data_IF_818532721540
#
_entry.id   IF_818532721540
#
_cell.length_a   1.000
_cell.length_b   1.000
_cell.length_c   1.000
_cell.angle_alpha   90.00
_cell.angle_beta   90.00
_cell.angle_gamma   90.00
#
_symmetry.space_group_name_H-M   'P 1'
#
loop_
_entity.id
_entity.type
_entity.pdbx_description
1 polymer ?
#
# COMPACT_ATOMS: atom_id res chain seq x y z
N UNK A 1 -40.14 -19.59 -13.32
CA UNK A 1 -38.72 -19.42 -12.01
C UNK A 1 -39.56 -20.12 -11.08
N UNK A 2 -38.83 -20.98 -10.23
CA UNK A 2 -39.31 -21.28 -9.21
C UNK A 2 -39.97 -20.77 -8.36
N UNK A 3 -41.02 -21.28 -7.47
CA UNK A 3 -41.62 -19.99 -6.61
C UNK A 3 -41.03 -20.67 -5.44
N UNK A 4 -41.55 -19.48 -4.04
CA UNK A 4 -40.67 -19.59 -2.65
C UNK A 4 -40.98 -21.31 -2.18
N UNK A 5 -41.85 -21.85 -2.33
CA UNK A 5 -42.53 -23.34 -1.87
C UNK A 5 -41.39 -24.32 -2.43
N UNK A 6 -41.38 -24.11 -3.65
CA UNK A 6 -40.52 -25.12 -4.19
C UNK A 6 -39.24 -24.79 -3.76
N UNK A 7 -38.18 -23.49 -3.49
CA UNK A 7 -37.12 -23.72 -3.22
C UNK A 7 -36.89 -24.14 -1.61
N UNK A 8 -37.95 -23.68 -0.93
CA UNK A 8 -38.02 -24.22 0.41
C UNK A 8 -38.16 -25.77 0.70
N UNK A 9 -38.92 -26.51 -0.32
CA UNK A 9 -38.80 -28.06 -0.21
C UNK A 9 -37.34 -28.26 -0.52
N UNK A 10 -36.68 -27.88 -1.76
CA UNK A 10 -35.48 -28.66 -2.09
C UNK A 10 -34.32 -28.39 -0.90
N UNK A 11 -34.84 -27.18 -0.44
CA UNK A 11 -33.85 -27.15 1.23
C UNK A 11 -33.95 -27.52 1.99
N UNK A 12 -35.00 -28.09 2.46
CA UNK A 12 -35.52 -28.78 3.56
C UNK A 12 -35.13 -30.12 2.95
N UNK A 13 -34.76 -30.99 2.03
CA UNK A 13 -34.78 -31.97 1.57
C UNK A 13 -33.42 -32.42 1.80
N UNK A 14 -32.97 -31.45 1.16
CA UNK A 14 -31.33 -31.80 0.80
C UNK A 14 -30.23 -30.89 1.55
N UNK A 15 -30.86 -29.80 2.13
CA UNK A 15 -29.62 -29.46 3.24
C UNK A 15 -29.67 -29.91 4.55
N UNK A 16 -29.10 -31.08 4.87
CA UNK A 16 -29.04 -31.66 5.99
C UNK A 16 -28.07 -31.51 7.01
N UNK A 17 -28.43 -31.76 8.51
CA UNK A 17 -27.25 -31.17 9.19
C UNK A 17 -26.41 -32.45 9.21
N UNK A 18 -26.69 -33.72 8.73
CA UNK A 18 -25.55 -34.87 8.79
C UNK A 18 -24.63 -34.50 7.85
N UNK A 19 -24.59 -33.59 6.19
CA UNK A 19 -23.52 -32.94 5.46
C UNK A 19 -22.97 -32.20 6.48
N UNK A 20 -23.52 -31.53 7.18
CA UNK A 20 -22.65 -30.10 8.16
C UNK A 20 -21.68 -31.00 9.02
N UNK A 21 -22.21 -32.20 9.79
CA UNK A 21 -21.17 -32.87 10.79
C UNK A 21 -20.21 -33.83 9.96
N UNK A 22 -20.28 -34.52 9.20
CA UNK A 22 -19.38 -34.84 8.06
C UNK A 22 -18.69 -34.30 7.09
N UNK A 23 -18.82 -32.96 6.86
CA UNK A 23 -17.58 -32.07 6.45
C UNK A 23 -16.57 -31.98 7.60
N UNK A 24 -17.46 -31.23 8.69
CA UNK A 24 -16.19 -30.50 9.80
C UNK A 24 -15.54 -31.50 10.35
N UNK A 25 -16.23 -32.92 10.28
CA UNK A 25 -15.42 -34.19 10.83
C UNK A 25 -14.14 -34.28 10.14
N UNK A 26 -14.28 -34.35 9.50
CA UNK A 26 -12.94 -33.70 7.99
C UNK A 26 -12.42 -32.87 7.73
N UNK A 27 -12.69 -31.69 8.12
CA UNK A 27 -12.24 -30.62 7.63
C UNK A 27 -10.47 -30.55 7.38
N UNK A 28 -9.87 -30.91 8.47
CA UNK A 28 -8.53 -30.77 8.74
C UNK A 28 -7.95 -32.00 8.26
N UNK A 29 -8.08 -32.86 7.64
CA UNK A 29 -7.85 -34.26 6.99
C UNK A 29 -7.13 -33.95 6.10
N UNK A 30 -7.31 -32.69 5.02
CA UNK A 30 -7.02 -32.45 4.01
C UNK A 30 -6.55 -33.22 2.90
N UNK A 31 -6.11 -32.96 1.58
CA UNK A 31 -5.61 -34.01 0.21
C UNK A 31 -4.15 -35.07 0.91
N UNK A 32 -4.22 -35.89 -0.03
CA UNK A 32 -2.76 -36.71 0.19
C UNK A 32 -1.69 -36.05 0.14
N UNK A 33 -1.77 -35.21 -1.03
CA UNK A 33 -0.80 -34.12 -1.28
C UNK A 33 -0.67 -32.97 0.08
N UNK A 34 -1.72 -32.71 0.49
CA UNK A 34 -1.71 -31.39 1.88
C UNK A 34 -0.74 -31.95 2.77
N UNK A 35 -0.78 -33.75 3.24
CA UNK A 35 -0.12 -34.31 4.49
C UNK A 35 0.63 -34.96 4.08
N UNK A 36 1.83 -34.49 2.52
CA UNK A 36 2.83 -35.29 2.09
C UNK A 36 3.61 -33.79 2.30
N UNK A 37 2.98 -32.50 2.54
CA UNK A 37 4.24 -31.75 2.33
C UNK A 37 4.76 -31.53 3.78
N UNK A 38 6.16 -32.01 3.24
CA UNK A 38 7.60 -31.39 4.81
C UNK A 38 7.27 -29.79 4.75
N UNK A 39 7.22 -29.73 6.16
CA UNK A 39 7.09 -28.45 7.03
C UNK A 39 8.46 -28.42 8.45
N UNK A 40 8.88 -27.49 7.62
CA UNK A 40 10.65 -27.41 8.59
C UNK A 40 9.79 -27.41 10.39
N UNK A 41 10.77 -28.48 11.12
CA UNK A 41 10.35 -27.98 12.57
C UNK A 41 11.17 -26.52 12.95
N UNK A 42 10.60 -26.06 14.17
CA UNK A 42 11.00 -24.62 14.71
C UNK A 42 10.01 -23.33 14.74
N UNK A 43 10.94 -22.61 16.06
CA UNK A 43 9.35 -21.55 15.98
C UNK A 43 10.08 -20.16 14.85
N UNK A 44 11.53 -20.28 14.29
CA UNK A 44 11.23 -19.58 13.06
C UNK A 44 11.39 -19.86 11.83
N UNK A 45 11.00 -18.67 10.87
CA UNK A 45 11.16 -19.43 9.99
C UNK A 45 12.25 -19.55 9.05
N UNK A 46 12.63 -20.76 8.24
CA UNK A 46 13.78 -20.54 7.86
C UNK A 46 13.80 -19.91 6.49
N UNK A 47 14.33 -18.67 6.36
CA UNK A 47 14.27 -17.87 4.70
C UNK A 47 15.24 -18.67 3.94
N UNK A 48 14.53 -19.27 2.81
CA UNK A 48 15.43 -19.52 1.46
C UNK A 48 15.59 -18.63 0.18
N UNK A 49 17.28 -18.09 0.47
CA UNK A 49 17.03 -17.11 -0.28
C UNK A 49 17.13 -17.20 -1.92
N UNK A 50 16.48 -18.32 -2.27
CA UNK A 50 16.42 -18.52 -3.99
C UNK A 50 14.73 -18.17 -3.95
N UNK A 51 14.29 -18.40 -3.31
CA UNK A 51 12.69 -18.56 -2.89
C UNK A 51 12.10 -17.24 -4.22
N UNK A 52 11.37 -17.58 -4.99
CA UNK A 52 10.88 -16.07 -5.61
C UNK A 52 9.54 -16.02 -5.04
N UNK A 53 9.01 -16.81 -4.10
CA UNK A 53 7.67 -16.67 -3.57
C UNK A 53 7.68 -16.17 -1.75
N UNK A 54 8.77 -16.43 -1.29
CA UNK A 54 8.69 -16.25 -0.07
C UNK A 54 9.82 -15.91 0.40
N UNK A 55 9.82 -14.25 0.35
CA UNK A 55 11.14 -13.46 1.21
C UNK A 55 11.14 -12.40 2.41
N UNK A 56 12.14 -12.40 2.91
CA UNK A 56 11.99 -11.57 4.12
C UNK A 56 11.81 -10.26 4.03
N UNK A 57 10.77 -9.65 4.19
CA UNK A 57 10.40 -8.22 4.38
C UNK A 57 11.31 -6.97 4.92
N UNK A 58 11.45 -6.00 4.52
CA UNK A 58 12.58 -4.96 4.74
C UNK A 58 11.68 -4.14 6.30
N UNK A 59 10.74 -4.33 6.75
CA UNK A 59 9.70 -3.70 8.00
C UNK A 59 10.28 -3.59 8.97
N UNK A 60 11.57 -4.46 9.54
CA UNK A 60 11.95 -4.04 11.09
C UNK A 60 13.38 -3.88 10.60
N UNK A 61 13.57 -3.78 9.30
CA UNK A 61 15.36 -3.66 9.24
C UNK A 61 15.80 -2.64 9.67
N UNK A 62 16.87 -2.35 10.61
CA UNK A 62 17.54 -0.65 11.66
C UNK A 62 16.43 -0.59 11.95
N UNK A 63 15.47 -1.17 12.63
CA UNK A 63 14.31 -0.67 13.75
C UNK A 63 15.17 -0.47 15.37
N UNK A 64 15.44 0.76 15.41
CA UNK A 64 15.52 0.89 17.29
C UNK A 64 14.56 0.47 18.24
N UNK A 65 14.96 0.30 19.25
CA UNK A 65 14.08 -0.43 20.03
C UNK A 65 12.81 1.09 20.53
N UNK A 66 13.43 2.49 20.51
CA UNK A 66 12.90 3.69 20.81
C UNK A 66 12.19 4.13 20.01
N UNK A 67 11.14 4.54 19.20
CA UNK A 67 10.63 5.01 18.61
C UNK A 67 11.21 6.56 18.11
N UNK A 68 11.92 6.80 16.94
CA UNK A 68 12.50 8.04 16.53
C UNK A 68 11.17 9.16 16.63
N UNK A 69 11.90 10.33 16.99
CA UNK A 69 10.77 11.49 17.18
C UNK A 69 10.43 12.08 15.39
N UNK A 70 8.89 11.92 15.39
CA UNK A 70 8.25 12.46 14.13
C UNK A 70 8.84 13.66 14.06
N UNK A 71 9.12 13.78 12.45
CA UNK A 71 9.35 15.49 12.03
C UNK A 71 8.88 15.44 10.71
N UNK A 72 8.93 16.90 10.33
CA UNK A 72 8.25 17.38 9.45
C UNK A 72 9.01 16.63 8.21
N UNK A 73 8.07 16.72 7.38
CA UNK A 73 8.35 15.96 5.83
C UNK A 73 8.88 16.96 4.87
N UNK A 74 10.32 17.08 4.84
CA UNK A 74 10.86 18.28 3.96
C UNK A 74 10.73 17.81 2.45
N UNK A 75 10.41 19.01 1.43
CA UNK A 75 10.74 19.21 0.07
C UNK A 75 10.36 17.33 -0.86
N UNK A 76 9.59 17.14 -0.10
CA UNK A 76 8.70 16.41 -0.58
C UNK A 76 8.74 16.10 -2.18
N UNK A 77 8.82 14.94 -3.26
CA UNK A 77 7.95 14.93 -4.67
C UNK A 77 6.56 14.01 -4.62
N UNK A 78 5.68 14.59 -5.39
CA UNK A 78 4.98 13.59 -5.48
C UNK A 78 5.02 12.62 -6.63
N UNK A 79 4.98 11.32 -5.99
CA UNK A 79 5.23 10.27 -6.89
C UNK A 79 4.22 9.78 -7.86
N UNK A 80 2.84 10.17 -7.55
CA UNK A 80 1.50 9.83 -8.19
C UNK A 80 0.69 11.29 -7.81
N UNK A 81 0.19 11.87 -8.91
CA UNK A 81 -0.95 12.06 -8.58
C UNK A 81 -2.37 11.95 -10.03
N UNK A 82 -3.34 11.44 -8.94
CA UNK A 82 -4.20 10.48 -9.05
C UNK A 82 -5.71 11.60 -8.68
N UNK A 83 -6.60 10.65 -9.59
CA UNK A 83 -7.82 11.19 -9.83
C UNK A 83 -8.83 10.45 -8.39
N UNK A 84 -10.19 10.56 -9.27
CA UNK A 84 -11.18 9.98 -8.00
C UNK A 84 -11.68 8.82 -8.23
N UNK A 85 -11.76 7.60 -7.45
CA UNK A 85 -12.44 6.33 -7.08
C UNK A 85 -11.01 5.45 -7.46
N UNK A 86 -9.34 6.00 -7.31
CA UNK A 86 -8.73 5.05 -7.38
C UNK A 86 -8.84 3.88 -6.52
N UNK A 87 -9.02 2.69 -7.04
CA UNK A 87 -9.15 1.48 -6.23
C UNK A 87 -8.27 0.50 -5.61
N UNK A 88 -7.75 -0.38 -4.98
CA UNK A 88 -6.66 -0.75 -4.16
C UNK A 88 -6.18 -1.65 -5.78
N UNK A 89 -6.94 -1.80 -6.15
CA UNK A 89 -6.72 -2.87 -7.24
C UNK A 89 -5.89 -2.32 -8.35
N UNK A 90 -6.40 -0.64 -8.61
CA UNK A 90 -4.99 0.10 -9.00
C UNK A 90 -3.73 0.40 -8.11
N UNK A 91 -3.61 0.49 -6.89
CA UNK A 91 -2.38 0.79 -5.99
C UNK A 91 -1.70 -0.71 -5.95
N UNK A 92 -2.49 -1.67 -5.47
CA UNK A 92 -1.88 -3.21 -5.86
C UNK A 92 -2.48 -4.42 -6.67
N UNK A 93 -2.41 -4.31 -8.11
CA UNK A 93 -2.97 -5.72 -8.82
C UNK A 93 -2.47 -6.58 -8.28
N UNK A 94 -3.47 -7.71 -8.35
CA UNK A 94 -3.55 -8.99 -8.42
C UNK A 94 -3.46 -9.90 -9.15
N UNK A 95 -3.50 -9.69 -10.70
CA UNK A 95 -3.86 -10.23 -11.83
C UNK A 95 -1.76 -10.46 -12.39
N UNK A 96 -2.26 -10.75 -14.02
CA UNK A 96 -0.75 -10.65 -14.60
C UNK A 96 0.23 -10.46 -14.42
N UNK A 97 1.33 -10.47 -14.51
CA UNK A 97 2.63 -10.18 -14.14
C UNK A 97 3.20 -9.72 -15.80
N UNK A 98 3.20 -8.19 -16.23
CA UNK A 98 3.78 -8.29 -17.60
C UNK A 98 5.23 -8.75 -17.80
N UNK A 99 5.63 -8.77 -18.97
CA UNK A 99 7.07 -9.54 -19.19
C UNK A 99 8.43 -8.16 -19.07
N UNK A 100 7.72 -7.24 -19.65
CA UNK A 100 8.19 -5.63 -19.65
C UNK A 100 8.31 -5.02 -18.62
N UNK A 101 7.47 -5.20 -17.64
CA UNK A 101 7.11 -4.25 -16.25
C UNK A 101 8.36 -4.76 -15.44
N UNK A 102 8.32 -4.09 -14.16
CA UNK A 102 9.93 -3.99 -13.58
C UNK A 102 9.65 -5.46 -12.56
N UNK A 103 8.50 -5.89 -12.20
CA UNK A 103 8.61 -7.31 -11.63
C UNK A 103 8.67 -8.65 -12.42
N UNK A 104 8.75 -8.20 -13.80
CA UNK A 104 8.80 -9.38 -14.67
C UNK A 104 10.15 -9.15 -14.83
N UNK A 105 11.02 -8.18 -15.28
CA UNK A 105 12.35 -7.67 -15.86
C UNK A 105 13.08 -8.61 -14.21
N UNK A 106 12.83 -8.00 -12.88
CA UNK A 106 12.99 -8.93 -11.59
C UNK A 106 13.36 -10.45 -11.89
N UNK A 107 11.87 -11.18 -11.97
CA UNK A 107 11.90 -12.30 -12.23
C UNK A 107 12.71 -13.36 -13.61
N UNK A 108 12.63 -12.04 -14.08
CA UNK A 108 13.74 -12.99 -15.26
C UNK A 108 14.83 -13.32 -14.96
N UNK A 109 15.58 -12.00 -14.62
CA UNK A 109 16.69 -11.79 -13.89
C UNK A 109 16.94 -12.77 -12.64
N UNK A 110 16.05 -13.32 -11.70
CA UNK A 110 15.87 -14.52 -10.74
C UNK A 110 15.77 -15.71 -11.40
N UNK A 111 15.97 -15.61 -12.96
CA UNK A 111 15.73 -17.06 -13.69
C UNK A 111 14.17 -18.12 -13.82
N UNK A 112 13.60 -16.95 -13.20
CA UNK A 112 12.02 -17.38 -13.90
C UNK A 112 11.65 -17.23 -15.51
N UNK A 113 11.22 -18.12 -15.51
CA UNK A 113 10.10 -18.43 -16.90
C UNK A 113 9.17 -17.41 -17.06
N UNK A 114 8.67 -16.72 -18.01
CA UNK A 114 7.08 -15.97 -17.78
C UNK A 114 6.00 -16.56 -18.08
N UNK A 115 6.34 -18.00 -18.22
CA UNK A 115 5.12 -19.02 -18.08
C UNK A 115 4.46 -19.09 -16.73
N UNK A 116 6.14 -19.15 -15.83
CA UNK A 116 6.06 -19.12 -14.43
C UNK A 116 5.86 -17.80 -13.75
N UNK A 117 5.57 -17.06 -13.67
CA UNK A 117 5.52 -15.39 -13.10
C UNK A 117 4.31 -15.86 -12.45
N UNK A 118 3.34 -16.59 -12.92
CA UNK A 118 2.07 -16.41 -11.75
C UNK A 118 1.63 -15.03 -12.02
N UNK A 119 0.77 -15.11 -10.85
CA UNK A 119 0.02 -13.57 -10.67
C UNK A 119 0.48 -12.67 -9.64
N UNK A 120 0.31 -11.41 -9.49
CA UNK A 120 1.06 -10.82 -8.51
C UNK A 120 0.43 -11.32 -7.07
N UNK A 121 -1.02 -12.02 -7.10
CA UNK A 121 -1.48 -12.27 -6.36
C UNK A 121 -1.08 -13.28 -5.32
N UNK A 122 -0.45 -14.37 -6.36
CA UNK A 122 0.68 -15.50 -5.71
C UNK A 122 1.80 -15.13 -5.22
N UNK A 123 2.48 -13.77 -5.75
CA UNK A 123 4.19 -13.78 -5.05
C UNK A 123 3.61 -12.50 -4.10
N UNK A 124 2.54 -12.06 -3.13
CA UNK A 124 2.82 -11.61 -1.76
C UNK A 124 3.32 -11.92 -0.95
N UNK A 125 4.18 -13.50 -0.89
CA UNK A 125 4.74 -13.82 0.14
C UNK A 125 6.28 -12.49 -0.19
N UNK A 126 6.15 -12.32 -1.71
CA UNK A 126 7.73 -11.43 -1.87
C UNK A 126 7.73 -10.10 -2.16
N UNK A 127 8.59 -9.53 -1.18
CA UNK A 127 8.16 -8.20 -1.16
C UNK A 127 8.74 -7.42 -2.27
N UNK A 128 9.79 -7.99 -2.96
CA UNK A 128 10.52 -7.59 -4.55
C UNK A 128 10.02 -7.37 -5.51
N UNK A 129 8.57 -8.37 -5.76
CA UNK A 129 8.01 -8.48 -6.71
C UNK A 129 6.47 -7.58 -6.51
N UNK A 130 6.04 -7.59 -5.00
CA UNK A 130 5.13 -6.94 -5.07
C UNK A 130 5.61 -5.35 -4.75
N UNK A 131 6.74 -4.96 -5.02
CA UNK A 131 6.64 -3.59 -4.51
C UNK A 131 7.21 -2.82 -5.91
N UNK A 132 7.53 -3.81 -6.75
CA UNK A 132 8.00 -3.92 -8.52
C UNK A 132 6.35 -3.13 -9.00
N UNK A 133 5.35 -4.69 -8.41
CA UNK A 133 4.36 -4.35 -8.57
C UNK A 133 2.89 -3.62 -8.69
N UNK A 134 3.54 -2.28 -7.46
CA UNK A 134 3.06 -1.41 -6.88
C UNK A 134 2.39 -0.17 -7.93
N UNK A 135 0.95 -0.16 -7.78
CA UNK A 135 1.13 1.02 -8.79
C UNK A 135 0.67 0.78 -10.20
N UNK A 136 1.56 -0.66 -10.78
CA UNK A 136 1.58 -1.16 -12.00
C UNK A 136 0.68 -1.47 -12.94
N UNK A 137 -1.07 -1.24 -12.28
CA UNK A 137 -1.80 -1.64 -12.91
C UNK A 137 -2.29 -1.07 -14.23
N UNK A 138 -2.28 -1.72 -15.24
CA UNK A 138 -2.40 -1.33 -16.16
C UNK A 138 -3.42 -0.06 -16.83
N UNK A 139 -4.63 -0.31 -16.10
CA UNK A 139 -5.49 1.22 -16.41
C UNK A 139 -5.37 2.11 -15.30
N UNK A 140 -4.45 2.53 -14.12
CA UNK A 140 -3.86 3.48 -13.93
C UNK A 140 -3.82 4.76 -14.57
N UNK A 141 -4.33 5.76 -14.32
CA UNK A 141 -3.84 7.18 -15.02
C UNK A 141 -3.76 8.09 -14.54
N UNK A 142 -2.61 8.44 -14.11
CA UNK A 142 -1.31 9.25 -13.59
C UNK A 142 -1.26 11.10 -14.38
N UNK A 143 -1.90 11.67 -13.59
CA UNK A 143 -2.26 13.29 -13.90
C UNK A 143 -0.65 13.59 -14.17
N UNK A 144 0.62 13.53 -14.18
CA UNK A 144 2.07 13.88 -14.22
C UNK A 144 2.42 12.88 -15.19
N UNK A 145 2.05 12.44 -15.79
CA UNK A 145 1.82 11.38 -16.84
C UNK A 145 1.35 11.80 -18.60
N UNK A 146 0.69 12.79 -18.82
CA UNK A 146 -0.88 12.87 -19.49
C UNK A 146 -0.36 11.88 -20.47
N UNK A 147 -1.58 11.43 -21.15
CA UNK A 147 -1.88 10.07 -22.59
C UNK A 147 -1.31 8.78 -22.37
N UNK A 148 -1.02 8.72 -20.93
CA UNK A 148 -0.71 7.60 -20.76
C UNK A 148 -1.75 6.62 -19.98
N UNK A 149 -1.74 5.56 -20.03
CA UNK A 149 -2.18 4.38 -18.94
C UNK A 149 -0.80 3.61 -18.33
N UNK A 150 -1.46 2.75 -17.13
CA UNK A 150 -0.32 2.33 -16.48
C UNK A 150 0.24 2.97 -15.60
N UNK A 151 1.21 2.03 -14.79
CA UNK A 151 2.20 2.46 -14.05
C UNK A 151 3.20 3.33 -14.24
N UNK A 152 2.96 4.02 -14.37
CA UNK A 152 3.87 5.38 -15.27
C UNK A 152 3.92 6.55 -14.94
N UNK A 153 4.78 7.47 -14.49
CA UNK A 153 5.01 8.40 -13.71
C UNK A 153 6.20 9.12 -14.36
N UNK A 154 6.29 10.51 -13.88
CA UNK A 154 7.44 11.62 -14.32
C UNK A 154 8.59 11.70 -13.02
N UNK A 155 9.41 11.24 -13.27
CA UNK A 155 10.51 12.02 -12.51
C UNK A 155 10.95 13.07 -12.82
N UNK A 156 10.87 14.54 -11.60
CA UNK A 156 10.93 15.33 -11.80
C UNK A 156 12.70 16.37 -12.01
N UNK A 157 13.56 15.73 -11.41
CA UNK A 157 15.05 16.63 -11.76
C UNK A 157 15.34 16.43 -12.82
N UNK A 158 15.23 15.38 -13.97
CA UNK A 158 15.56 14.91 -15.25
C UNK A 158 14.28 15.13 -16.51
N UNK A 159 13.16 15.01 -15.81
CA UNK A 159 12.02 15.12 -16.52
C UNK A 159 11.51 13.53 -17.33
N UNK A 160 12.00 13.08 -17.47
CA UNK A 160 11.75 11.75 -17.90
C UNK A 160 10.22 10.83 -17.49
N UNK A 161 9.79 10.21 -18.43
CA UNK A 161 8.39 9.82 -18.02
C UNK A 161 9.32 7.88 -17.61
N UNK A 162 9.13 7.41 -16.67
CA UNK A 162 8.98 6.18 -16.36
C UNK A 162 8.23 5.43 -15.38
N UNK A 163 8.84 4.23 -14.93
CA UNK A 163 7.76 3.39 -14.10
C UNK A 163 7.56 4.17 -13.05
N UNK A 164 6.32 4.12 -12.13
CA UNK A 164 6.52 4.58 -10.33
C UNK A 164 7.35 3.87 -9.76
N UNK A 165 8.15 2.35 -9.98
CA UNK A 165 8.77 1.68 -9.06
C UNK A 165 9.85 2.25 -9.69
N UNK A 166 10.56 2.11 -10.66
CA UNK A 166 11.64 3.12 -11.29
C UNK A 166 11.87 4.12 -11.05
N UNK A 167 11.00 5.40 -11.06
CA UNK A 167 11.33 6.61 -10.36
C UNK A 167 11.36 6.58 -8.86
N UNK A 168 10.93 5.81 -7.98
CA UNK A 168 10.64 5.57 -6.93
C UNK A 168 12.15 5.53 -6.28
N UNK A 169 12.69 4.58 -7.04
CA UNK A 169 14.42 4.03 -7.10
C UNK A 169 15.30 4.73 -6.96
N UNK A 170 15.05 5.77 -8.27
CA UNK A 170 15.71 7.39 -8.33
C UNK A 170 15.95 8.06 -7.02
N UNK A 171 14.53 8.40 -6.85
CA UNK A 171 14.42 9.23 -5.38
C UNK A 171 14.98 9.17 -4.24
N UNK A 172 14.99 7.50 -4.48
CA UNK A 172 15.97 6.79 -2.99
C UNK A 172 16.83 6.92 -2.90
N UNK A 173 17.62 7.43 -3.97
CA UNK A 173 19.04 6.90 -4.09
C UNK A 173 19.15 8.89 -4.25
N UNK A 174 18.42 9.24 -4.34
CA UNK A 174 18.52 11.46 -4.03
C UNK A 174 17.95 11.78 -2.67
N UNK A 175 17.91 10.77 -1.84
CA UNK A 175 17.58 10.97 -0.36
C UNK A 175 15.93 11.59 -0.52
N UNK A 176 14.87 11.75 -1.24
CA UNK A 176 13.94 12.63 -1.61
C UNK A 176 12.46 12.00 -0.67
N UNK A 177 11.96 12.84 -0.02
CA UNK A 177 10.54 12.09 0.28
C UNK A 177 9.57 12.01 -0.59
N UNK A 178 8.85 10.82 -0.80
CA UNK A 178 7.46 10.42 -1.44
C UNK A 178 6.09 11.06 -1.20
N UNK A 179 5.52 11.72 -1.94
CA UNK A 179 4.14 11.67 -1.42
C UNK A 179 2.89 11.00 -2.42
N UNK A 180 1.86 10.94 -2.22
CA UNK A 180 0.79 10.89 -3.48
C UNK A 180 -0.41 11.75 -3.49
N UNK A 181 -1.35 12.73 -4.37
CA UNK A 181 -1.83 13.45 -4.20
C UNK A 181 -3.06 12.57 -5.08
N UNK A 182 -4.26 12.44 -4.41
CA UNK A 182 -5.35 11.78 -4.79
C UNK A 182 -6.74 12.48 -5.05
N UNK A 183 -7.79 12.10 -6.06
CA UNK A 183 -8.81 12.93 -5.83
C UNK A 183 -9.96 12.43 -4.57
N UNK A 184 -11.15 12.06 -4.56
CA UNK A 184 -12.41 11.39 -3.86
C UNK A 184 -11.75 10.13 -3.83
N UNK A 185 -12.38 9.36 -2.98
CA UNK A 185 -12.48 8.14 -2.44
C UNK A 185 -10.85 7.21 -3.26
N UNK A 186 -9.92 7.31 -2.36
CA UNK A 186 -9.16 7.14 -2.72
C UNK A 186 -8.69 5.96 -1.95
N UNK A 187 -8.58 4.83 -2.59
CA UNK A 187 -8.49 3.33 -1.85
C UNK A 187 -9.62 2.37 -1.93
N UNK A 188 -10.41 2.63 -2.51
CA UNK A 188 -12.01 1.97 -2.59
C UNK A 188 -11.58 0.82 -3.11
N UNK A 189 -12.33 -0.31 -2.48
CA UNK A 189 -12.69 -1.71 -3.23
C UNK A 189 -12.37 -2.76 -2.11
N UNK A 190 -11.39 -3.33 -2.55
CA UNK A 190 -10.74 -5.08 -1.99
C UNK A 190 -9.98 -4.89 -1.05
N UNK A 191 -10.30 -4.74 0.22
CA UNK A 191 -8.92 -4.94 1.38
C UNK A 191 -7.71 -5.50 0.60
N UNK A 192 -6.84 -5.00 0.27
CA UNK A 192 -5.15 -5.60 0.25
C UNK A 192 -4.42 -4.92 0.91
N UNK A 193 -3.85 -5.56 1.62
CA UNK A 193 -2.56 -5.26 3.00
C UNK A 193 -1.15 -4.58 1.46
N UNK A 194 -0.75 -5.12 1.06
CA UNK A 194 -0.29 -4.72 -0.32
C UNK A 194 -0.52 -3.24 -0.70
N UNK A 195 -1.52 -2.79 -0.60
CA UNK A 195 -2.11 -1.49 -1.33
C UNK A 195 -1.43 -0.15 -0.01
N UNK A 196 -0.80 -0.76 1.12
CA UNK A 196 -0.10 0.27 1.96
C UNK A 196 1.38 -0.49 1.96
N UNK A 197 1.50 -1.40 1.92
CA UNK A 197 2.83 -1.67 2.24
C UNK A 197 3.45 -1.77 0.65
N UNK A 198 3.06 -1.86 -0.03
CA UNK A 198 4.02 -1.22 -1.74
C UNK A 198 4.29 0.22 -1.67
N UNK A 199 3.42 0.96 -1.27
CA UNK A 199 3.55 2.38 -1.40
C UNK A 199 4.50 3.22 -0.12
N UNK A 200 4.71 2.21 1.10
CA UNK A 200 5.56 2.16 2.09
C UNK A 200 6.56 1.95 1.69
N UNK A 201 7.30 0.76 0.76
CA UNK A 201 8.49 0.76 0.35
C UNK A 201 8.69 1.30 -0.99
N UNK A 202 7.80 1.83 -1.43
CA UNK A 202 8.62 2.80 -2.70
C UNK A 202 9.19 4.13 -1.93
N UNK A 203 8.86 4.44 -0.70
CA UNK A 203 9.42 5.68 0.38
C UNK A 203 7.91 6.75 -0.09
N UNK A 204 6.58 6.21 0.10
CA UNK A 204 5.46 7.53 0.08
C UNK A 204 5.58 7.38 2.37
N UNK A 205 5.59 8.81 2.30
CA UNK A 205 5.48 8.98 3.18
C UNK A 205 4.29 9.91 4.38
N UNK A 206 3.68 10.22 3.19
CA UNK A 206 1.82 10.85 3.37
C UNK A 206 1.17 10.59 1.80
N UNK A 207 -0.17 10.45 2.07
CA UNK A 207 -1.25 10.70 0.87
C UNK A 207 -2.04 12.00 1.36
N UNK A 208 -1.90 12.84 0.19
CA UNK A 208 -2.81 14.05 0.34
C UNK A 208 -4.21 13.43 -0.59
N UNK A 209 -6.13 13.41 -0.27
CA UNK A 209 -6.46 13.58 -0.83
C UNK A 209 -7.67 14.07 -0.86
N UNK A 210 -8.75 14.23 -1.74
CA UNK A 210 -10.05 14.99 -1.18
C UNK A 210 -10.68 14.00 -0.21
N UNK A 211 -10.74 12.20 0.06
CA UNK A 211 -11.44 11.90 0.98
C UNK A 211 -10.87 10.26 0.32
N UNK A 212 -10.85 8.95 1.67
CA UNK A 212 -10.39 8.07 1.70
C UNK A 212 -11.43 7.30 1.87
N UNK A 213 -11.08 5.57 1.45
CA UNK A 213 -11.96 4.97 2.01
C UNK A 213 -11.39 4.35 3.00
N UNK A 214 -12.42 4.33 4.08
CA UNK A 214 -12.31 3.51 5.66
C UNK A 214 -10.95 2.59 5.69
N UNK A 215 -11.09 1.41 5.54
CA UNK A 215 -10.12 0.81 5.27
C UNK A 215 -8.80 0.72 5.29
N UNK A 216 -8.83 1.20 3.86
CA UNK A 216 -7.40 1.98 3.36
C UNK A 216 -7.00 3.17 3.83
N UNK A 217 -7.63 4.13 4.57
CA UNK A 217 -7.01 5.23 5.70
C UNK A 217 -6.22 4.23 6.40
N UNK A 218 -6.93 3.45 7.47
CA UNK A 218 -6.67 2.71 8.69
C UNK A 218 -4.79 1.41 7.94
N UNK A 219 -5.39 1.18 6.91
CA UNK A 219 -4.07 0.43 5.97
C UNK A 219 -2.87 1.33 6.10
N UNK A 220 -3.07 2.68 5.24
CA UNK A 220 -1.92 3.79 5.22
C UNK A 220 -1.27 3.66 6.62
N UNK A 221 -1.85 4.23 7.68
CA UNK A 221 -1.63 4.72 8.87
C UNK A 221 -1.14 3.32 9.72
N UNK A 222 -1.52 2.28 9.77
CA UNK A 222 -1.14 0.99 9.85
C UNK A 222 0.56 1.01 9.52
N UNK A 223 0.61 1.64 8.06
CA UNK A 223 2.53 0.75 7.93
C UNK A 223 2.91 2.23 7.73
N UNK A 224 2.65 3.42 8.96
CA UNK A 224 2.97 4.70 9.18
C UNK A 224 3.24 5.88 7.89
N UNK A 225 2.17 5.48 6.97
CA UNK A 225 2.25 6.49 5.95
C UNK A 225 0.69 7.79 6.71
N UNK A 226 1.22 8.73 6.15
CA UNK A 226 0.39 9.92 6.42
C UNK A 226 -1.30 9.93 5.96
N UNK A 227 -2.19 9.92 6.36
CA UNK A 227 -3.46 9.75 5.42
C UNK A 227 -3.63 11.89 5.69
N UNK A 228 -3.80 12.25 4.83
CA UNK A 228 -3.83 13.95 4.85
C UNK A 228 -4.98 14.15 3.68
N UNK A 229 -5.95 14.87 4.24
CA UNK A 229 -7.29 15.07 3.44
C UNK A 229 -6.81 16.58 3.43
N UNK A 230 -7.86 17.56 1.96
CA UNK A 230 -7.85 18.54 1.43
C UNK A 230 -9.06 19.34 2.67
N UNK A 231 -9.16 20.46 3.04
CA UNK A 231 -9.87 21.17 3.37
C UNK A 231 -11.34 20.84 2.90
N UNK A 232 -12.31 21.04 3.30
CA UNK A 232 -13.71 21.02 2.62
C UNK A 232 -13.79 21.79 1.40
N UNK A 233 -14.00 21.63 0.08
CA UNK A 233 -14.34 22.28 -1.18
C UNK A 233 -12.70 23.07 -1.84
N UNK A 234 -11.73 22.07 -1.10
CA UNK A 234 -9.93 22.46 -1.67
C UNK A 234 -10.01 21.04 -2.22
N UNK A 235 -9.13 21.30 -3.27
CA UNK A 235 -8.46 19.74 -3.39
C UNK A 235 -6.83 20.64 -4.78
N UNK A 236 -6.31 19.29 -5.57
CA UNK A 236 -5.14 19.85 -6.21
C UNK A 236 -5.54 21.05 -7.09
N UNK A 237 -6.49 20.88 -7.59
CA UNK A 237 -6.45 22.15 -9.26
C UNK A 237 -7.15 23.20 -8.41
N UNK A 238 -7.97 23.36 -7.29
CA UNK A 238 -8.65 24.87 -6.94
C UNK A 238 -7.18 25.58 -6.15
N UNK A 239 -6.48 25.11 -5.87
CA UNK A 239 -5.34 25.12 -5.04
C UNK A 239 -4.02 25.47 -6.06
N UNK A 240 -4.34 25.52 -7.46
CA UNK A 240 -3.55 25.76 -8.42
C UNK A 240 -2.35 25.00 -8.40
N UNK A 241 -2.37 23.51 -7.93
CA UNK A 241 -1.25 23.09 -7.52
C UNK A 241 -1.01 21.75 -8.75
N UNK A 242 0.09 21.38 -9.59
CA UNK A 242 0.13 21.08 -10.55
C UNK A 242 0.61 19.46 -10.17
N UNK A 243 0.94 19.50 -8.93
CA UNK A 243 1.86 18.05 -8.62
C UNK A 243 3.61 18.17 -8.87
N UNK A 244 4.29 18.92 -9.60
CA UNK A 244 5.37 19.48 -9.86
C UNK A 244 6.35 20.13 -8.86
N UNK A 245 5.58 20.67 -7.49
CA UNK A 245 6.01 21.38 -6.56
C UNK A 245 6.60 20.91 -5.63
N UNK A 246 7.99 20.78 -4.95
CA UNK A 246 7.89 20.32 -3.70
C UNK A 246 7.05 20.34 -2.34
N UNK A 247 7.07 19.62 -1.52
CA UNK A 247 6.23 19.89 -0.66
C UNK A 247 6.41 19.55 0.90
N UNK A 248 6.14 20.41 1.50
CA UNK A 248 6.97 20.29 3.03
C UNK A 248 5.81 20.27 3.73
N UNK A 249 5.44 18.99 4.79
CA UNK A 249 4.65 19.08 5.55
C UNK A 249 5.03 19.35 7.45
N UNK A 250 4.11 20.80 7.62
CA UNK A 250 4.81 20.70 9.09
C UNK A 250 3.69 20.49 10.13
N UNK A 251 4.40 20.68 11.64
CA UNK A 251 3.23 20.40 12.48
C UNK A 251 3.15 18.79 13.19
N UNK A 252 4.34 17.97 12.74
CA UNK A 252 3.50 16.62 12.76
C UNK A 252 4.71 15.94 13.84
N UNK A 253 5.14 17.19 14.71
CA UNK A 253 5.72 16.53 16.42
C UNK A 253 4.60 16.78 17.35
N UNK A 254 3.67 17.71 17.29
CA UNK A 254 2.37 17.73 17.96
C UNK A 254 1.08 17.11 17.10
N UNK A 255 1.42 16.07 16.47
CA UNK A 255 0.28 15.40 16.03
C UNK A 255 -0.61 15.07 16.88
N UNK A 256 -2.30 14.96 16.58
CA UNK A 256 -2.98 14.80 17.20
C UNK A 256 -4.28 14.17 16.38
N UNK A 257 -5.16 13.46 16.87
CA UNK A 257 -6.08 13.12 15.98
C UNK A 257 -7.37 14.20 15.28
N UNK A 258 -7.47 13.93 14.20
CA UNK A 258 -8.12 15.47 13.17
C UNK A 258 -7.50 16.62 13.65
N UNK A 259 -5.96 16.61 13.57
CA UNK A 259 -5.41 17.99 14.03
C UNK A 259 -5.16 18.55 12.11
N UNK A 260 -4.89 19.82 12.31
CA UNK A 260 -4.72 20.34 10.75
C UNK A 260 -3.46 20.79 10.81
N UNK A 261 -2.92 20.42 9.59
CA UNK A 261 -1.46 20.74 9.57
C UNK A 261 -1.54 21.99 8.17
N UNK A 262 0.21 22.74 8.46
CA UNK A 262 0.25 23.27 6.98
C UNK A 262 1.25 22.87 5.75
N UNK A 263 1.09 22.82 5.03
CA UNK A 263 1.50 22.30 3.87
C UNK A 263 2.27 23.19 2.82
N UNK A 264 3.34 23.59 2.75
CA UNK A 264 4.39 24.22 1.96
C UNK A 264 4.47 23.72 0.47
N UNK A 265 3.81 23.95 -0.99
CA UNK A 265 4.25 24.11 -1.68
C UNK A 265 5.02 25.03 -2.67
N UNK A 266 6.16 24.67 -3.06
CA UNK A 266 7.23 25.36 -3.82
C UNK A 266 7.53 25.27 -5.38
N UNK A 267 7.04 25.94 -5.87
CA UNK A 267 7.30 25.64 -7.94
C UNK A 267 9.11 26.03 -8.22
N UNK A 268 9.07 25.55 -9.08
CA UNK A 268 10.57 25.80 -9.71
C UNK A 268 11.04 27.15 -9.65
N UNK A 269 10.05 27.94 -9.79
CA UNK A 269 10.51 29.67 -9.69
C UNK A 269 10.85 30.11 -8.45
N UNK A 270 10.76 29.24 -7.18
CA UNK A 270 10.46 29.80 -5.80
C UNK A 270 9.23 30.39 -4.89
N UNK A 271 8.70 30.02 -5.65
CA UNK A 271 7.06 30.35 -5.18
C UNK A 271 6.27 29.90 -4.90
N UNK A 272 6.00 30.01 -3.47
CA UNK A 272 5.60 29.71 -2.11
C UNK A 272 4.11 29.15 -1.89
N UNK A 273 3.42 28.55 -2.15
CA UNK A 273 1.83 28.36 -2.11
C UNK A 273 1.76 27.67 -0.78
N UNK A 274 0.97 28.21 0.34
CA UNK A 274 0.80 27.46 1.64
C UNK A 274 -0.86 26.59 1.78
N UNK A 275 -1.41 26.03 2.07
CA UNK A 275 -2.65 25.50 2.55
C UNK A 275 -2.70 24.64 3.24
N UNK A 276 -4.17 24.28 4.06
CA UNK A 276 -4.15 23.83 5.25
C UNK A 276 -4.58 22.03 4.80
N UNK A 277 -4.34 21.33 5.36
CA UNK A 277 -4.80 20.13 5.53
C UNK A 277 -5.60 19.30 7.04
N UNK A 278 -6.28 18.30 6.59
CA UNK A 278 -6.50 17.95 7.79
C UNK A 278 -6.26 16.37 8.14
N UNK A 279 -5.00 16.13 9.25
CA UNK A 279 -5.08 14.79 9.36
C UNK A 279 -6.20 13.79 9.56
N UNK A 280 -6.18 12.69 8.51
CA UNK A 280 -7.27 11.66 8.53
C UNK A 280 -6.41 10.53 9.72
N UNK A 281 -5.88 11.12 10.90
CA UNK A 281 -6.21 10.21 12.44
C UNK A 281 -7.26 10.66 13.10
N UNK A 282 -7.80 9.40 12.89
CA UNK A 282 -9.19 9.24 13.83
C UNK A 282 -8.92 9.10 15.37
N UNK A 283 -8.02 8.79 16.22
CA UNK A 283 -8.13 7.95 17.69
C UNK A 283 -6.50 8.61 17.77
N UNK A 284 -6.74 8.33 19.52
CA UNK A 284 -5.28 8.86 19.87
C UNK A 284 -4.78 7.02 19.79
N UNK A 285 -4.87 5.87 19.79
CA UNK A 285 -3.98 5.11 19.38
C UNK A 285 -3.34 4.90 17.95
N UNK A 286 -4.22 5.51 17.09
CA UNK A 286 -3.77 6.08 15.89
C UNK A 286 -2.76 6.68 15.69
N UNK A 287 -2.45 7.98 16.85
CA UNK A 287 -1.30 8.61 16.83
C UNK A 287 -0.40 7.84 17.29
N UNK A 288 -0.47 7.04 18.11
CA UNK A 288 0.93 5.82 18.60
C UNK A 288 1.41 4.96 18.00
N UNK A 289 0.09 4.39 16.70
CA UNK A 289 0.78 3.60 15.54
C UNK A 289 1.97 4.46 14.42
N UNK A 290 1.33 6.01 14.50
CA UNK A 290 2.15 6.86 13.42
C UNK A 290 3.34 7.02 14.32
N UNK A 291 3.31 7.32 15.38
CA UNK A 291 4.90 7.81 16.02
C UNK A 291 5.50 6.55 15.96
N UNK A 292 5.00 5.30 16.05
CA UNK A 292 5.87 4.22 16.08
C UNK A 292 6.63 3.66 14.29
N UNK A 293 6.00 4.23 14.13
CA UNK A 293 6.46 4.28 12.30
C UNK A 293 5.40 3.09 11.72
N UNK A 294 4.40 3.10 12.45
CA UNK A 294 3.40 1.66 12.14
C UNK A 294 2.76 1.15 13.05
N UNK A 295 1.77 0.09 13.05
CA UNK A 295 1.46 -1.37 14.11
C UNK A 295 1.98 -2.36 14.02
N UNK A 296 2.82 -2.47 12.75
CA UNK A 296 3.48 -3.87 13.34
C UNK A 296 5.09 -3.55 14.02
N UNK A 297 6.06 -1.71 13.69
CA UNK A 297 6.84 -1.50 14.93
C UNK A 297 6.16 -1.35 16.36
N UNK A 298 4.87 -0.93 16.70
CA UNK A 298 4.17 -0.58 17.75
C UNK A 298 4.17 -1.96 18.61
N UNK A 299 3.34 -2.82 17.88
CA UNK A 299 3.20 -4.59 18.48
C UNK A 299 4.36 -5.32 18.76
N UNK A 300 5.67 -5.09 18.09
CA UNK A 300 6.93 -5.69 18.57
C UNK A 300 7.76 -4.65 19.68
N UNK A 301 7.54 -3.58 19.58
CA UNK A 301 7.98 -2.29 20.71
C UNK A 301 7.55 -2.97 22.10
N UNK A 302 6.13 -2.92 21.92
CA UNK A 302 5.13 -3.95 23.01
C UNK A 302 5.52 -5.08 23.85
N UNK A 303 5.92 -5.68 22.91
CA UNK A 303 6.29 -7.50 23.03
C UNK A 303 7.97 -7.61 24.05
N UNK A 304 8.33 -6.79 22.93
CA UNK A 304 10.09 -6.57 23.91
C UNK A 304 9.87 -6.02 25.13
N UNK A 305 8.84 -4.79 25.21
CA UNK A 305 9.03 -4.23 26.82
C UNK A 305 8.05 -5.16 28.00
N UNK A 306 7.50 -6.40 27.26
CA UNK A 306 6.88 -7.69 28.21
C UNK A 306 5.13 -7.29 28.44
N UNK A 307 4.78 -5.72 27.83
CA UNK A 307 3.63 -5.53 28.08
C UNK A 307 2.76 -6.28 27.23
N UNK A 308 2.04 -7.18 27.11
CA UNK A 308 0.67 -8.10 26.57
C UNK A 308 -0.77 -7.69 27.11
#
# INVERSE_FOLDING_TARGET
>A
WPDQAEIEAVVKEHVLSSQFRCTYANIFNGSLEWNELEVPAGDLFQWDRKSTYIKEPPFFQSMSVEPEPVRAIENARVLALLGDSVTTDHISPAGSIAEDSPAGRYLKAEGVEPKHFNSYGSRRGNHEVMVRGTFANIRLRNLLAPGTEGGITRHFPDGQQTTIYDAAMQYHAENVPLIVIAGKEYGTGSSRDWAAKGPKLLGIRAVIAESFERIHRSNLLGMGILPLQFMEGENCASLGLTGEESYTIHGLEDIAPQSRLEVEATDASGTVRKFTVLTRIDTPNEVEYFRHGGILRYVLRQSLQGEK
#
